data_IF_418406248927
#
_entry.id   IF_418406248927
#
_cell.length_a   1.000
_cell.length_b   1.000
_cell.length_c   1.000
_cell.angle_alpha   90.00
_cell.angle_beta   90.00
_cell.angle_gamma   90.00
#
_symmetry.space_group_name_H-M   'P 1'
#
loop_
_entity.id
_entity.type
_entity.pdbx_description
1 polymer ?
#
# COMPACT_ATOMS: atom_id res chain seq x y z
N UNK A 1 27.77 -0.69 -11.62
CA UNK A 1 26.18 -0.48 -10.86
C UNK A 1 25.70 -1.12 -9.85
N UNK A 2 25.92 -0.81 -8.72
CA UNK A 2 25.16 -1.83 -6.86
C UNK A 2 24.02 -2.15 -7.17
N UNK A 3 24.19 -3.32 -7.65
CA UNK A 3 22.89 -4.17 -7.51
C UNK A 3 22.62 -4.16 -5.85
N UNK A 4 23.50 -4.75 -5.27
CA UNK A 4 23.04 -5.07 -3.68
C UNK A 4 22.31 -3.79 -2.96
N UNK A 5 22.86 -2.76 -3.57
CA UNK A 5 22.14 -1.38 -2.52
C UNK A 5 20.92 -1.41 -3.16
N UNK A 6 20.68 -1.64 -4.42
CA UNK A 6 19.07 -0.76 -4.97
C UNK A 6 18.35 -2.67 -4.55
N UNK A 7 18.76 -3.66 -4.04
CA UNK A 7 17.92 -4.83 -3.49
C UNK A 7 17.82 -4.86 -2.31
N UNK A 8 18.75 -3.87 -1.29
CA UNK A 8 18.32 -3.18 -0.45
C UNK A 8 17.60 -2.76 0.26
N UNK A 9 17.36 -1.67 -0.61
CA UNK A 9 15.94 -0.27 -0.65
C UNK A 9 15.10 -0.81 -1.15
N UNK A 10 14.83 -1.73 -1.87
CA UNK A 10 13.77 -2.36 -2.38
C UNK A 10 12.72 -3.34 -1.33
N UNK A 11 13.90 -4.08 -0.38
CA UNK A 11 13.40 -4.68 0.39
C UNK A 11 12.79 -3.96 1.76
N UNK A 12 13.48 -3.02 2.40
CA UNK A 12 13.48 -2.21 3.05
C UNK A 12 12.17 -1.28 2.95
N UNK A 13 11.82 -0.24 1.47
CA UNK A 13 10.52 -0.01 0.76
C UNK A 13 9.48 -1.02 1.16
N UNK A 14 9.58 -2.52 1.08
CA UNK A 14 8.65 -3.27 1.21
C UNK A 14 8.56 -3.58 2.35
N UNK A 15 9.55 -3.57 3.22
CA UNK A 15 9.09 -4.10 4.92
C UNK A 15 8.81 -3.07 4.94
N UNK A 16 8.36 -1.64 4.94
CA UNK A 16 7.93 -0.94 5.76
C UNK A 16 6.64 -0.70 5.05
N UNK A 17 6.33 -1.10 3.48
CA UNK A 17 5.05 -0.76 2.79
C UNK A 17 3.98 -2.05 3.99
N UNK A 18 4.96 -2.94 4.12
CA UNK A 18 4.17 -4.76 4.60
C UNK A 18 4.30 -4.53 6.24
N UNK A 19 4.59 -3.56 7.09
CA UNK A 19 4.28 -2.75 8.25
C UNK A 19 3.20 -2.28 8.23
N UNK A 20 2.88 -0.63 7.47
CA UNK A 20 2.29 -0.08 6.96
C UNK A 20 1.10 -0.69 6.96
N UNK A 21 0.96 -1.66 6.04
CA UNK A 21 -0.41 -2.34 5.96
C UNK A 21 -0.92 -3.14 6.89
N UNK A 22 -0.08 -3.81 7.83
CA UNK A 22 -0.39 -4.45 8.34
C UNK A 22 -0.99 -4.27 9.65
N UNK A 23 0.00 -2.95 10.12
CA UNK A 23 -0.61 -1.72 10.97
C UNK A 23 -2.22 -0.87 10.71
N UNK A 24 -2.17 -0.95 9.39
CA UNK A 24 -3.46 -0.55 9.03
C UNK A 24 -4.97 -1.07 9.27
N UNK A 25 -4.71 -2.72 8.56
CA UNK A 25 -5.37 -3.75 8.98
C UNK A 25 -5.82 -3.76 10.19
N UNK A 26 -4.90 -3.97 10.77
CA UNK A 26 -4.85 -4.47 12.20
C UNK A 26 -5.96 -3.10 13.01
N UNK A 27 -4.94 -1.33 12.71
CA UNK A 27 -6.12 -0.59 13.12
C UNK A 27 -7.92 -0.10 12.99
N UNK A 28 -8.13 -1.09 11.45
CA UNK A 28 -9.36 -1.24 10.54
C UNK A 28 -10.17 -2.15 11.19
N UNK A 29 -9.31 -3.64 11.87
CA UNK A 29 -10.05 -4.17 12.73
C UNK A 29 -10.55 -4.40 14.00
N UNK A 30 -9.44 -3.37 14.48
CA UNK A 30 -9.67 -3.08 16.27
C UNK A 30 -11.21 -2.05 16.33
N UNK A 31 -10.86 -0.98 15.16
CA UNK A 31 -12.05 0.52 15.11
C UNK A 31 -13.55 0.12 14.57
N UNK A 32 -13.20 -1.20 14.51
CA UNK A 32 -14.69 -1.75 14.13
C UNK A 32 -16.05 -1.01 14.28
N UNK A 33 -17.09 -0.59 13.70
CA UNK A 33 -17.81 0.45 13.43
C UNK A 33 -17.97 2.07 14.52
N UNK A 34 -16.20 2.59 14.34
CA UNK A 34 -16.81 4.05 14.46
C UNK A 34 -17.42 4.64 13.08
N UNK A 35 -18.65 4.76 13.59
CA UNK A 35 -19.48 5.73 12.72
C UNK A 35 -18.98 7.09 12.75
N UNK A 36 -18.16 7.42 11.87
CA UNK A 36 -17.85 8.53 11.47
C UNK A 36 -18.99 9.28 11.53
N UNK A 37 -19.40 10.12 12.81
CA UNK A 37 -20.31 11.36 13.06
C UNK A 37 -20.15 12.46 12.80
N UNK A 38 -19.73 12.61 11.31
CA UNK A 38 -19.01 13.88 10.69
C UNK A 38 -20.22 13.82 9.66
N UNK A 39 -21.60 15.10 9.61
CA UNK A 39 -22.68 14.67 8.89
C UNK A 39 -21.78 15.66 7.88
N UNK A 40 -21.40 15.42 6.73
CA UNK A 40 -21.14 15.94 5.84
C UNK A 40 -20.48 15.48 4.50
N UNK A 41 -19.37 16.65 3.60
CA UNK A 41 -18.82 16.34 2.23
C UNK A 41 -17.60 15.15 2.58
N UNK A 42 -17.01 15.72 3.70
CA UNK A 42 -15.56 14.95 4.20
C UNK A 42 -16.05 13.34 4.16
N UNK A 43 -16.85 13.09 4.52
CA UNK A 43 -16.81 11.41 4.60
C UNK A 43 -17.69 10.79 3.35
N UNK A 44 -17.58 11.45 2.23
CA UNK A 44 -18.33 11.16 0.87
C UNK A 44 -16.56 11.17 0.56
N UNK A 45 -15.71 11.91 0.38
CA UNK A 45 -14.82 11.68 0.29
C UNK A 45 -13.49 10.83 0.65
N UNK A 46 -13.89 10.37 2.24
CA UNK A 46 -13.25 9.39 3.13
C UNK A 46 -13.46 8.18 2.35
N UNK A 47 -14.35 7.94 2.03
CA UNK A 47 -15.00 6.64 1.50
C UNK A 47 -14.95 6.22 -0.01
N UNK A 48 -14.46 7.24 -0.36
CA UNK A 48 -14.33 7.14 -2.23
C UNK A 48 -12.97 6.63 -2.25
N UNK A 49 -11.93 7.38 -1.31
CA UNK A 49 -10.22 7.74 -1.40
C UNK A 49 -10.55 5.85 -0.60
N UNK A 50 -10.99 5.54 0.52
CA UNK A 50 -11.06 4.17 0.94
C UNK A 50 -11.23 3.21 0.17
N UNK A 51 -12.16 3.48 -0.78
CA UNK A 51 -12.99 1.98 -1.61
C UNK A 51 -11.58 2.38 -2.81
N UNK A 52 -11.48 3.29 -3.24
CA UNK A 52 -10.34 3.17 -4.47
C UNK A 52 -8.98 2.74 -3.96
N UNK A 53 -8.31 3.02 -2.17
CA UNK A 53 -7.32 2.07 -1.90
C UNK A 53 -6.91 0.94 -1.83
N UNK A 54 -8.67 0.35 -1.31
CA UNK A 54 -8.90 -1.15 -0.96
C UNK A 54 -8.58 -2.13 -2.36
N UNK A 55 -9.66 -0.78 -3.55
CA UNK A 55 -9.18 -1.69 -4.57
C UNK A 55 -8.00 -1.72 -5.17
N UNK A 56 -7.79 -0.95 -5.43
CA UNK A 56 -6.44 -0.71 -6.10
C UNK A 56 -5.15 -1.94 -5.18
N UNK A 57 -5.38 -1.40 -3.77
CA UNK A 57 -4.52 -2.38 -2.82
C UNK A 57 -4.54 -4.41 -3.27
N UNK A 58 -5.65 -4.65 -3.09
CA UNK A 58 -6.23 -5.96 -3.82
C UNK A 58 -5.55 -6.59 -5.23
N UNK A 59 -5.30 -5.64 -6.17
CA UNK A 59 -4.13 -5.73 -7.68
C UNK A 59 -2.95 -5.78 -7.29
N UNK A 60 -2.15 -4.82 -6.43
CA UNK A 60 -0.86 -4.95 -5.86
C UNK A 60 -0.28 -5.86 -5.61
N UNK A 61 -1.26 -6.36 -4.54
CA UNK A 61 -0.55 -7.44 -3.33
C UNK A 61 0.02 -8.28 -4.48
N UNK A 62 -0.92 -9.40 -5.09
CA UNK A 62 -0.15 -10.44 -6.40
C UNK A 62 1.03 -9.54 -7.24
N UNK A 63 0.50 -8.43 -7.84
CA UNK A 63 1.62 -7.81 -8.73
C UNK A 63 3.39 -7.51 -7.83
N UNK A 64 3.17 -7.42 -6.08
CA UNK A 64 4.11 -7.15 -5.23
C UNK A 64 4.82 -8.75 -4.90
N UNK A 65 3.45 -9.67 -4.92
CA UNK A 65 4.40 -11.21 -4.90
C UNK A 65 5.23 -11.54 -5.71
N UNK A 66 4.08 -11.58 -7.14
CA UNK A 66 5.03 -11.73 -8.41
C UNK A 66 6.00 -11.47 -8.71
N UNK A 67 6.15 -9.82 -8.37
CA UNK A 67 7.63 -9.34 -8.57
C UNK A 67 8.96 -10.00 -7.29
N UNK A 68 8.07 -10.30 -6.21
CA UNK A 68 8.84 -10.80 -5.20
C UNK A 68 9.62 -11.92 -5.39
N UNK A 69 8.72 -12.96 -5.93
CA UNK A 69 8.70 -14.49 -6.93
C UNK A 69 9.99 -14.32 -7.82
N UNK A 70 9.98 -13.51 -8.41
CA UNK A 70 10.42 -13.52 -9.86
C UNK A 70 11.86 -12.94 -9.66
N UNK A 71 11.89 -12.03 -8.14
CA UNK A 71 13.50 -12.18 -7.61
C UNK A 71 14.15 -12.90 -7.12
N UNK A 72 13.25 -14.02 -6.25
CA UNK A 72 13.72 -15.09 -5.75
C UNK A 72 14.06 -15.89 -6.92
N UNK A 73 13.83 -16.31 -7.75
CA UNK A 73 13.95 -16.95 -8.86
C UNK A 73 15.08 -16.40 -10.06
N UNK A 74 15.51 -15.64 -9.21
CA UNK A 74 16.78 -14.94 -9.62
C UNK A 74 16.66 -13.99 -11.54
N UNK A 75 15.10 -13.88 -11.87
CA UNK A 75 14.63 -13.68 -13.22
C UNK A 75 14.59 -12.38 -13.19
N UNK A 76 15.91 -11.61 -13.73
CA UNK A 76 15.90 -9.67 -13.12
C UNK A 76 15.19 -9.53 -14.25
N UNK A 77 15.44 -10.01 -15.09
CA UNK A 77 14.40 -9.19 -16.73
C UNK A 77 13.06 -8.53 -16.48
N UNK A 78 12.19 -10.15 -16.36
CA UNK A 78 10.98 -9.82 -16.39
C UNK A 78 10.43 -9.24 -14.58
N UNK A 79 11.40 -9.27 -13.65
CA UNK A 79 11.40 -8.78 -12.76
C UNK A 79 11.76 -6.86 -12.87
N UNK A 80 12.27 -6.77 -13.81
CA UNK A 80 12.61 -5.23 -13.92
C UNK A 80 11.40 -4.83 -14.66
N UNK A 81 10.55 -5.97 -15.44
CA UNK A 81 9.25 -4.80 -16.31
C UNK A 81 8.13 -5.02 -15.27
N UNK A 82 7.96 -6.27 -14.84
CA UNK A 82 6.77 -5.91 -13.60
C UNK A 82 6.73 -4.82 -12.84
N UNK A 83 8.10 -4.65 -12.24
CA UNK A 83 8.20 -3.90 -10.93
C UNK A 83 8.03 -2.50 -11.23
N UNK A 84 8.52 -2.08 -12.59
CA UNK A 84 7.75 -1.16 -13.29
C UNK A 84 6.44 -0.17 -13.55
N UNK A 85 5.52 -1.23 -13.50
CA UNK A 85 4.02 -0.96 -13.20
C UNK A 85 3.48 -1.31 -11.71
N UNK A 86 4.11 -1.79 -11.50
CA UNK A 86 3.85 -1.75 -9.61
C UNK A 86 4.28 -1.06 -9.00
N UNK A 87 5.27 -0.44 -8.95
CA UNK A 87 5.86 1.04 -8.35
C UNK A 87 4.69 1.75 -8.45
N UNK A 88 4.41 2.66 -9.36
CA UNK A 88 3.35 4.01 -9.49
C UNK A 88 2.12 3.32 -8.64
N UNK A 89 1.42 2.46 -8.91
CA UNK A 89 0.37 1.73 -8.31
C UNK A 89 0.88 1.36 -6.81
N UNK A 90 2.21 1.02 -6.25
CA UNK A 90 2.44 0.89 -5.07
C UNK A 90 2.46 1.96 -4.32
N UNK A 91 3.35 3.12 -4.87
CA UNK A 91 3.22 4.35 -4.46
C UNK A 91 2.34 5.00 -3.92
N UNK A 92 1.07 5.20 -5.09
CA UNK A 92 -0.23 5.47 -5.02
C UNK A 92 -0.72 4.24 -3.66
N UNK A 93 -0.61 3.38 -3.67
CA UNK A 93 -1.89 2.77 -2.27
C UNK A 93 -0.77 3.34 -1.40
N UNK A 94 0.24 3.46 -0.96
CA UNK A 94 1.30 3.76 0.09
C UNK A 94 0.93 5.02 0.73
N UNK A 95 1.01 6.00 0.06
CA UNK A 95 0.49 7.27 -0.07
C UNK A 95 -1.49 7.63 0.25
N UNK A 96 -1.89 7.11 -0.38
CA UNK A 96 -3.55 6.94 0.10
C UNK A 96 -3.65 6.25 1.29
N UNK A 97 -2.94 5.11 1.86
CA UNK A 97 -2.93 4.47 3.22
C UNK A 97 -2.91 5.28 4.43
N UNK A 98 -1.51 6.06 4.06
CA UNK A 98 -1.14 7.28 5.02
C UNK A 98 -1.93 8.24 5.23
N UNK A 99 -2.82 9.08 4.31
CA UNK A 99 -3.76 9.80 4.07
C UNK A 99 -4.65 9.39 4.88
N UNK A 100 -5.64 7.96 4.39
CA UNK A 100 -6.66 7.46 5.31
C UNK A 100 -6.34 7.35 6.67
N UNK A 101 -5.04 7.18 7.02
CA UNK A 101 -4.91 7.25 8.42
C UNK A 101 -4.43 8.29 9.19
N UNK A 102 -4.18 9.51 8.77
CA UNK A 102 -4.13 10.72 9.32
C UNK A 102 -5.22 11.44 9.74
N UNK A 103 -6.35 10.84 8.34
CA UNK A 103 -7.48 11.29 8.38
C UNK A 103 -8.52 10.70 9.68
N UNK A 104 -8.11 9.76 9.61
CA UNK A 104 -9.08 8.92 10.41
C UNK A 104 -8.25 9.03 12.20
N UNK A 105 -6.73 9.47 12.53
CA UNK A 105 -6.72 10.01 13.63
C UNK A 105 -6.17 11.28 13.90
N UNK A 106 -5.95 12.18 13.19
CA UNK A 106 -6.49 13.22 13.51
C UNK A 106 -7.95 14.46 12.97
N UNK A 107 -8.99 13.46 12.44
CA UNK A 107 -10.31 14.26 12.23
C UNK A 107 -10.91 13.21 13.00
N UNK A 108 -10.86 11.61 13.21
CA UNK A 108 -11.90 10.89 13.90
C UNK A 108 -11.85 10.57 15.49
#
# INVERSE_FOLDING_TARGET
RNFSRHMKFMTSAFIASAMFLTSYVIYHHFQGDTKFLTEGIIQYIYYTILITHIALSVFVVPMVLSSFYLALTGNFQKHRKVSKWTFPIWLYVSITGVVIFFMLKFIG
#
